data_IF_792187197127
#
_entry.id   IF_792187197127
#
_cell.length_a   1.000
_cell.length_b   1.000
_cell.length_c   1.000
_cell.angle_alpha   90.00
_cell.angle_beta   90.00
_cell.angle_gamma   90.00
#
_symmetry.space_group_name_H-M   'P 1'
#
loop_
_entity.id
_entity.type
_entity.pdbx_description
1 polymer ?
#
# COMPACT_ATOMS: atom_id res chain seq x y z
N UNK A 1 -93.44 -24.77 -6.19
CA UNK A 1 -93.14 -24.67 -4.97
C UNK A 1 -91.15 -23.89 -4.50
N UNK A 2 -90.90 -22.89 -4.34
CA UNK A 2 -90.00 -21.74 -4.58
C UNK A 2 -89.04 -22.84 -3.96
N UNK A 3 -87.49 -22.23 -4.56
CA UNK A 3 -86.55 -22.08 -3.91
C UNK A 3 -84.92 -21.37 -4.82
N UNK A 4 -84.64 -20.41 -4.95
CA UNK A 4 -83.60 -19.99 -5.53
C UNK A 4 -82.54 -19.68 -4.88
N UNK A 5 -81.80 -20.39 -5.14
CA UNK A 5 -80.34 -20.04 -4.70
C UNK A 5 -79.35 -19.13 -5.59
N UNK A 6 -78.75 -18.16 -4.88
CA UNK A 6 -78.17 -17.22 -5.75
C UNK A 6 -76.33 -17.66 -5.69
N UNK A 7 -75.78 -17.89 -6.87
CA UNK A 7 -74.24 -17.81 -7.06
C UNK A 7 -73.65 -16.30 -6.79
N UNK A 8 -72.61 -16.62 -5.80
CA UNK A 8 -71.92 -16.24 -5.13
C UNK A 8 -70.27 -16.08 -5.89
N UNK A 9 -69.50 -15.27 -6.59
CA UNK A 9 -68.95 -15.57 -7.80
C UNK A 9 -67.60 -14.29 -6.95
N UNK A 10 -66.95 -15.54 -6.15
CA UNK A 10 -65.37 -15.04 -5.35
C UNK A 10 -64.36 -14.80 -6.51
N UNK A 11 -64.19 -13.17 -6.88
CA UNK A 11 -62.99 -13.02 -7.87
C UNK A 11 -61.57 -13.08 -6.41
N UNK A 12 -60.89 -14.19 -7.46
CA UNK A 12 -59.65 -14.38 -7.01
C UNK A 12 -58.68 -13.19 -7.29
N UNK A 13 -58.15 -12.44 -6.72
CA UNK A 13 -56.98 -11.28 -7.35
C UNK A 13 -55.70 -12.02 -7.42
N UNK A 14 -55.14 -12.23 -8.84
CA UNK A 14 -53.49 -12.55 -8.68
C UNK A 14 -52.95 -11.53 -8.41
N UNK A 15 -52.22 -12.04 -6.96
CA UNK A 15 -51.26 -10.60 -6.69
C UNK A 15 -49.47 -11.44 -7.39
N UNK A 16 -49.42 -10.47 -8.28
CA UNK A 16 -47.90 -10.83 -9.05
C UNK A 16 -46.95 -10.29 -7.73
N UNK A 17 -46.38 -11.15 -7.54
CA UNK A 17 -45.04 -10.93 -6.86
C UNK A 17 -44.33 -10.31 -7.53
N UNK A 18 -43.76 -8.85 -7.76
CA UNK A 18 -43.10 -8.60 -8.69
C UNK A 18 -41.72 -8.63 -7.52
N UNK A 19 -40.71 -9.55 -8.34
CA UNK A 19 -39.37 -9.67 -7.55
C UNK A 19 -38.60 -8.44 -7.80
N UNK A 20 -37.97 -8.07 -7.45
CA UNK A 20 -37.28 -6.38 -7.69
C UNK A 20 -35.92 -7.06 -7.14
N UNK A 21 -35.37 -7.50 -8.63
CA UNK A 21 -33.54 -7.65 -8.94
C UNK A 21 -33.32 -6.57 -8.44
N UNK A 22 -32.83 -6.45 -7.45
CA UNK A 22 -31.48 -5.40 -7.30
C UNK A 22 -30.18 -5.37 -7.41
N UNK A 23 -29.99 -5.26 -8.77
CA UNK A 23 -28.43 -5.48 -9.46
C UNK A 23 -27.54 -4.79 -8.88
N UNK A 24 -26.93 -5.20 -7.72
CA UNK A 24 -25.84 -4.83 -6.94
C UNK A 24 -24.57 -4.58 -8.42
N UNK A 25 -24.52 -3.27 -8.55
CA UNK A 25 -23.87 -2.82 -9.26
C UNK A 25 -22.20 -2.77 -8.60
N UNK A 26 -21.55 -3.40 -8.88
CA UNK A 26 -20.46 -3.70 -8.35
C UNK A 26 -19.39 -2.63 -8.82
N UNK A 27 -19.72 -1.22 -8.49
CA UNK A 27 -18.18 -0.47 -9.48
C UNK A 27 -17.12 -0.95 -9.20
N UNK A 28 -16.21 -1.48 -10.31
CA UNK A 28 -15.06 -1.97 -9.86
C UNK A 28 -14.02 -0.88 -9.95
N UNK A 29 -13.76 0.24 -8.38
CA UNK A 29 -13.15 1.03 -7.98
C UNK A 29 -12.09 0.83 -9.13
N UNK A 30 -11.33 0.77 -10.06
CA UNK A 30 -9.91 1.31 -10.80
C UNK A 30 -8.94 1.95 -9.77
N UNK A 31 -8.79 2.02 -8.91
CA UNK A 31 -7.93 2.54 -8.08
C UNK A 31 -6.92 3.40 -9.55
N UNK A 32 -6.73 4.93 -9.32
CA UNK A 32 -5.61 5.13 -10.09
C UNK A 32 -4.35 5.40 -9.09
N UNK A 33 -3.05 5.16 -9.72
CA UNK A 33 -1.94 4.79 -8.88
C UNK A 33 -1.92 6.34 -8.07
N UNK A 34 -1.44 5.61 -7.08
CA UNK A 34 -1.52 7.26 -5.91
C UNK A 34 -0.71 8.42 -6.41
N UNK A 35 -0.96 9.63 -6.07
CA UNK A 35 -0.27 11.22 -6.43
C UNK A 35 0.05 11.92 -5.65
N UNK A 36 0.79 12.99 -5.18
CA UNK A 36 0.80 14.08 -4.52
C UNK A 36 -0.05 14.91 -4.00
N UNK A 37 -0.91 14.52 -2.46
CA UNK A 37 -1.65 15.06 -2.04
C UNK A 37 -3.37 13.70 -1.75
N UNK A 38 -2.66 12.84 -2.23
CA UNK A 38 -3.50 11.16 -1.45
C UNK A 38 -3.20 11.34 -0.24
N UNK A 39 -3.95 10.68 0.63
CA UNK A 39 -3.75 10.48 1.63
C UNK A 39 -3.37 8.55 1.69
N UNK A 40 -2.88 8.44 2.66
CA UNK A 40 -2.31 7.16 2.35
C UNK A 40 -3.05 5.97 2.58
N UNK A 41 -3.32 4.62 1.96
CA UNK A 41 -4.44 4.02 2.64
C UNK A 41 -3.92 2.87 3.77
N UNK A 42 -5.06 2.59 5.22
CA UNK A 42 -5.08 2.00 5.96
C UNK A 42 -4.50 0.67 5.56
N UNK A 43 -3.16 0.06 6.04
CA UNK A 43 -3.14 -1.26 5.73
C UNK A 43 -1.93 -1.08 7.01
N UNK A 44 -2.15 -2.76 7.28
CA UNK A 44 -1.26 -2.97 8.25
C UNK A 44 0.19 -3.95 7.75
N UNK A 45 1.23 -3.15 7.70
CA UNK A 45 2.52 -4.10 7.53
C UNK A 45 3.20 -4.86 8.37
N UNK A 46 4.31 -5.44 8.24
CA UNK A 46 4.59 -6.01 9.25
C UNK A 46 6.27 -5.46 9.59
N UNK A 47 7.10 -5.54 11.02
CA UNK A 47 8.35 -5.02 11.23
C UNK A 47 8.70 -6.68 12.17
N UNK A 48 10.18 -6.82 11.63
CA UNK A 48 10.58 -8.16 12.59
C UNK A 48 9.84 -9.69 12.35
N UNK A 49 8.23 -9.33 12.97
CA UNK A 49 8.13 -10.58 12.94
C UNK A 49 6.64 -10.87 12.32
N UNK A 50 5.66 -11.33 11.91
CA UNK A 50 4.07 -11.58 11.92
C UNK A 50 3.12 -11.25 12.62
N UNK A 51 3.70 -10.91 13.82
CA UNK A 51 2.96 -10.98 15.25
C UNK A 51 3.22 -9.16 15.48
N UNK A 52 4.30 -8.66 15.00
CA UNK A 52 4.24 -6.88 15.03
C UNK A 52 3.98 -6.34 13.67
N UNK A 53 2.59 -6.08 14.14
CA UNK A 53 1.66 -5.47 12.69
C UNK A 53 2.25 -3.57 13.04
N UNK A 54 2.31 -3.15 12.43
CA UNK A 54 2.54 -1.90 12.00
C UNK A 54 1.66 -1.02 10.99
N UNK A 55 0.55 -0.41 11.43
CA UNK A 55 -0.80 0.37 10.63
C UNK A 55 0.39 1.69 9.96
N UNK A 56 0.21 1.35 9.18
CA UNK A 56 0.78 3.05 8.27
C UNK A 56 0.19 4.23 8.11
N UNK A 57 -1.18 4.62 8.54
CA UNK A 57 -1.46 5.54 8.97
C UNK A 57 -0.95 6.14 10.44
N UNK A 58 -1.14 5.18 11.32
CA UNK A 58 -0.70 5.30 12.64
C UNK A 58 0.70 5.42 12.90
N UNK A 59 1.74 5.31 12.03
CA UNK A 59 3.17 5.48 11.93
C UNK A 59 3.28 7.19 11.32
N UNK A 60 2.90 6.83 10.58
CA UNK A 60 2.71 8.34 9.86
C UNK A 60 2.24 9.73 9.82
N UNK A 61 1.11 9.56 10.91
CA UNK A 61 0.06 10.19 11.52
C UNK A 61 1.13 11.58 12.65
N UNK A 62 0.98 12.70 12.20
CA UNK A 62 1.38 13.69 13.00
C UNK A 62 2.70 13.91 12.56
N UNK A 63 3.26 13.30 11.43
CA UNK A 63 4.60 13.48 11.63
C UNK A 63 5.29 13.08 9.69
N UNK A 64 6.45 13.94 9.34
CA UNK A 64 7.28 14.00 8.61
C UNK A 64 8.03 12.34 8.01
N UNK A 65 7.56 11.95 7.33
CA UNK A 65 8.17 10.18 7.02
C UNK A 65 8.53 9.99 5.56
N UNK A 66 9.65 9.50 5.59
CA UNK A 66 10.36 9.49 4.01
C UNK A 66 9.61 7.75 4.14
N UNK A 67 9.36 7.40 3.10
CA UNK A 67 8.94 6.12 2.55
C UNK A 67 9.84 5.71 1.03
N UNK A 68 10.54 4.45 0.85
CA UNK A 68 10.79 3.92 -0.03
C UNK A 68 10.87 2.19 0.00
N UNK A 69 10.49 1.78 -1.59
CA UNK A 69 9.56 0.28 -1.55
C UNK A 69 11.11 0.36 -3.08
N UNK A 70 11.32 -1.13 -2.76
CA UNK A 70 12.10 -1.39 -3.42
C UNK A 70 11.19 -3.47 -4.12
N UNK A 71 11.86 -3.44 -5.39
CA UNK A 71 11.11 -4.62 -5.65
C UNK A 71 11.90 -6.01 -5.15
N UNK A 72 12.78 -5.86 -4.22
CA UNK A 72 13.10 -7.07 -3.55
C UNK A 72 14.05 -6.95 -2.32
N UNK A 73 14.07 -7.47 -0.99
CA UNK A 73 15.17 -7.06 -0.08
C UNK A 73 16.50 -8.31 -1.16
N UNK A 74 17.64 -8.18 -0.32
CA UNK A 74 19.04 -8.96 -1.34
C UNK A 74 19.40 -9.03 -2.81
N UNK A 75 18.17 -8.35 -3.69
CA UNK A 75 18.17 -7.87 -4.88
C UNK A 75 20.02 -6.90 -4.63
N UNK A 76 20.68 -6.93 -5.89
CA UNK A 76 22.05 -6.38 -6.11
C UNK A 76 21.57 -5.05 -5.87
N UNK A 77 20.49 -4.27 -6.74
CA UNK A 77 20.42 -2.73 -6.98
C UNK A 77 19.74 -2.55 -5.96
N UNK A 78 19.06 -2.82 -4.83
CA UNK A 78 18.30 -2.68 -3.76
C UNK A 78 19.40 -2.58 -2.82
N UNK A 79 20.11 -3.53 -2.34
CA UNK A 79 21.52 -3.99 -1.65
C UNK A 79 23.07 -3.10 -1.93
N UNK A 80 23.45 -2.97 -3.04
CA UNK A 80 24.61 -2.39 -3.29
C UNK A 80 24.57 -0.42 -3.18
N UNK A 81 23.01 -0.39 -3.34
CA UNK A 81 22.97 1.04 -4.42
C UNK A 81 21.46 1.97 -3.07
N UNK A 82 19.98 1.42 -3.17
CA UNK A 82 18.98 2.42 -2.32
C UNK A 82 19.35 1.87 -1.40
N UNK A 83 19.30 0.61 -0.28
CA UNK A 83 19.24 0.44 1.09
C UNK A 83 20.12 1.85 1.66
N UNK A 84 21.33 1.21 0.98
CA UNK A 84 22.62 1.69 1.62
C UNK A 84 22.58 3.06 1.67
N UNK A 85 22.20 3.71 0.47
CA UNK A 85 22.22 5.34 0.31
C UNK A 85 21.03 6.02 1.25
N UNK A 86 20.26 5.28 1.86
CA UNK A 86 19.34 5.80 3.23
C UNK A 86 19.98 5.55 4.20
N UNK A 87 20.72 4.73 4.84
CA UNK A 87 20.99 4.48 5.78
C UNK A 87 22.37 5.36 5.96
N UNK A 88 22.82 5.89 5.13
CA UNK A 88 24.15 6.84 5.38
C UNK A 88 23.59 8.58 5.00
N UNK A 89 22.31 8.40 4.67
CA UNK A 89 21.52 9.96 4.79
C UNK A 89 20.43 10.12 5.52
N UNK A 90 20.32 8.87 6.17
CA UNK A 90 19.53 8.90 7.36
C UNK A 90 19.74 10.07 8.61
N UNK A 91 20.83 10.59 9.37
CA UNK A 91 21.15 11.60 9.80
C UNK A 91 20.51 12.87 9.39
N UNK A 92 21.08 12.93 8.34
CA UNK A 92 20.60 14.51 6.98
C UNK A 92 19.23 14.22 7.17
N UNK A 93 18.65 13.87 6.74
CA UNK A 93 17.00 13.57 6.50
C UNK A 93 16.47 13.76 7.55
N UNK A 94 16.55 13.24 8.68
CA UNK A 94 16.31 13.41 10.35
C UNK A 94 16.60 14.99 10.71
N UNK A 95 17.79 15.06 10.46
CA UNK A 95 18.21 16.80 10.57
C UNK A 95 17.10 17.83 9.73
N UNK A 96 16.12 17.04 8.81
CA UNK A 96 16.07 18.28 8.19
C UNK A 96 14.35 17.92 8.48
N UNK A 97 13.53 17.55 9.44
CA UNK A 97 12.90 17.30 10.42
C UNK A 97 12.20 15.75 10.12
N UNK A 98 12.73 14.88 9.14
CA UNK A 98 12.13 13.40 8.89
C UNK A 98 11.96 12.84 10.55
N UNK A 99 10.72 12.84 10.99
CA UNK A 99 10.56 11.74 12.00
C UNK A 99 11.39 9.88 11.90
N UNK A 100 10.33 9.88 10.69
CA UNK A 100 10.97 8.42 9.94
C UNK A 100 11.61 7.85 8.91
N UNK A 101 12.12 6.68 8.68
CA UNK A 101 12.70 7.00 7.58
C UNK A 101 12.38 5.40 7.20
N UNK A 102 11.88 4.52 6.03
CA UNK A 102 10.91 3.34 6.24
C UNK A 102 11.00 2.96 4.67
N UNK A 103 11.63 1.82 4.82
CA UNK A 103 11.58 1.00 3.90
C UNK A 103 11.18 -0.28 3.97
N UNK A 104 9.91 -0.39 2.95
CA UNK A 104 8.79 -1.39 2.23
C UNK A 104 9.30 -2.27 1.33
N UNK A 105 8.97 -3.89 1.22
CA UNK A 105 9.09 -5.23 0.32
C UNK A 105 8.01 -5.62 0.20
N UNK A 106 7.98 -6.47 -0.86
CA UNK A 106 6.68 -7.37 -0.61
C UNK A 106 7.61 -8.93 -0.82
N UNK A 107 8.63 -8.80 0.67
CA UNK A 107 8.85 -9.72 1.35
C UNK A 107 8.02 -10.27 2.68
N UNK A 108 8.21 -11.42 2.82
CA UNK A 108 8.32 -11.73 4.66
C UNK A 108 9.14 -11.10 5.68
N UNK A 109 8.62 -10.82 6.79
CA UNK A 109 9.00 -9.78 8.12
C UNK A 109 10.38 -10.23 8.29
N UNK A 110 10.38 -11.85 8.33
CA UNK A 110 12.05 -12.26 8.77
C UNK A 110 13.16 -11.72 7.53
N UNK A 111 12.46 -12.09 6.59
CA UNK A 111 13.46 -11.35 5.19
C UNK A 111 14.09 -9.97 5.72
N UNK A 112 12.98 -9.16 5.58
CA UNK A 112 13.17 -7.70 5.91
C UNK A 112 14.22 -7.49 7.39
N UNK A 113 13.76 -8.40 8.43
CA UNK A 113 14.43 -8.04 9.43
C UNK A 113 16.27 -8.48 9.14
N UNK A 114 16.21 -9.84 8.63
CA UNK A 114 17.74 -10.57 8.07
C UNK A 114 18.65 -9.15 7.65
N UNK A 115 17.93 -8.76 6.34
CA UNK A 115 18.47 -8.04 5.47
C UNK A 115 18.96 -6.50 6.27
N UNK A 116 17.52 -6.30 7.24
CA UNK A 116 18.04 -4.63 7.69
C UNK A 116 19.00 -5.19 8.85
N UNK A 117 19.39 -6.28 9.21
CA UNK A 117 20.64 -6.56 9.98
C UNK A 117 22.02 -6.21 9.11
N UNK A 118 21.75 -7.21 8.16
CA UNK A 118 23.21 -7.27 7.01
C UNK A 118 23.58 -5.34 7.07
N UNK A 119 22.59 -4.41 6.62
CA UNK A 119 22.80 -3.69 6.41
C UNK A 119 22.87 -2.41 7.42
N UNK A 120 22.82 -2.72 9.14
CA UNK A 120 23.12 -1.67 10.01
C UNK A 120 22.01 -0.71 10.37
N UNK A 121 20.71 -1.00 9.62
CA UNK A 121 19.61 0.12 9.54
C UNK A 121 19.20 0.10 10.76
N UNK A 122 19.07 -0.40 12.21
CA UNK A 122 18.97 -0.30 13.39
C UNK A 122 19.21 1.21 13.49
N UNK A 123 17.58 1.89 14.28
CA UNK A 123 17.61 3.34 14.28
C UNK A 123 18.26 4.58 13.48
N UNK A 124 18.39 3.81 11.77
CA UNK A 124 17.91 4.85 10.82
C UNK A 124 17.40 4.32 10.02
N UNK A 125 16.96 3.19 9.36
CA UNK A 125 15.52 2.97 8.64
C UNK A 125 14.43 2.02 9.25
N UNK A 126 13.91 1.73 9.26
CA UNK A 126 12.85 0.88 9.68
C UNK A 126 12.58 0.03 8.30
N UNK A 127 12.32 -1.56 8.58
CA UNK A 127 12.45 -2.62 7.77
C UNK A 127 10.79 -2.90 7.78
N UNK A 128 9.87 -2.37 6.88
CA UNK A 128 8.73 -3.23 6.99
C UNK A 128 8.92 -4.03 5.92
N UNK A 129 7.89 -5.31 6.05
CA UNK A 129 7.04 -5.96 5.29
C UNK A 129 5.48 -6.03 4.56
N UNK A 130 5.79 -6.25 3.10
CA UNK A 130 4.33 -6.23 2.76
C UNK A 130 4.04 -7.38 2.23
N UNK A 131 3.92 -8.73 2.78
CA UNK A 131 3.84 -9.94 2.25
C UNK A 131 2.86 -10.45 1.43
N UNK A 132 1.44 -9.84 1.51
CA UNK A 132 0.72 -9.75 0.32
C UNK A 132 0.85 -9.14 -0.71
N UNK A 133 1.55 -8.02 -0.85
CA UNK A 133 1.30 -6.52 -1.35
C UNK A 133 0.31 -5.76 -1.19
N UNK A 134 -0.37 -6.23 -0.30
CA UNK A 134 -1.58 -5.48 -0.04
C UNK A 134 -1.57 -3.58 0.13
N UNK A 135 -0.38 -3.69 0.60
CA UNK A 135 0.08 -1.85 0.47
C UNK A 135 0.05 -1.44 -0.80
N UNK A 136 1.43 -1.76 -1.26
CA UNK A 136 1.62 -2.28 -2.79
C UNK A 136 0.28 -1.91 -3.69
N UNK A 137 -0.26 -3.04 -3.88
CA UNK A 137 -1.66 -2.94 -4.38
C UNK A 137 -2.85 -1.92 -4.49
N UNK A 138 -3.01 -1.27 -3.08
CA UNK A 138 -3.83 -0.35 -2.57
C UNK A 138 -3.10 0.95 -3.38
N UNK A 139 -1.83 0.99 -3.50
CA UNK A 139 -1.07 2.55 -4.14
C UNK A 139 -1.17 2.61 -5.47
N UNK A 140 -1.48 1.34 -6.20
CA UNK A 140 -1.33 0.81 -7.51
C UNK A 140 0.04 1.05 -8.30
N UNK A 141 1.37 0.44 -7.24
CA UNK A 141 3.01 0.63 -7.47
C UNK A 141 3.23 -0.59 -7.55
N UNK A 142 2.85 -1.74 -7.79
CA UNK A 142 2.85 -2.98 -8.34
C UNK A 142 3.45 -3.38 -9.77
N UNK A 143 4.30 -4.45 -9.89
CA UNK A 143 4.66 -4.75 -11.26
C UNK A 143 4.87 -6.53 -11.04
N UNK A 144 4.87 -7.35 -12.00
CA UNK A 144 5.30 -8.53 -11.73
C UNK A 144 6.31 -8.85 -12.31
N UNK A 145 7.27 -9.21 -11.30
CA UNK A 145 8.49 -9.76 -11.82
C UNK A 145 8.90 -11.42 -11.40
N UNK A 146 8.81 -12.15 -12.75
CA UNK A 146 9.01 -13.74 -12.48
C UNK A 146 10.07 -13.95 -11.88
N UNK A 147 11.18 -13.76 -12.28
CA UNK A 147 12.45 -13.93 -11.77
C UNK A 147 12.72 -14.04 -9.96
N UNK A 148 11.56 -12.97 -9.45
CA UNK A 148 11.80 -12.70 -7.91
C UNK A 148 10.65 -13.30 -7.93
N UNK A 149 9.90 -14.54 -8.28
CA UNK A 149 8.68 -14.66 -7.58
C UNK A 149 7.27 -14.10 -7.58
N UNK A 150 7.06 -13.50 -8.82
CA UNK A 150 5.55 -12.88 -9.29
C UNK A 150 5.82 -11.28 -8.69
N UNK A 151 4.47 -10.92 -7.71
CA UNK A 151 3.90 -9.62 -7.75
C UNK A 151 4.73 -8.86 -6.96
N UNK A 152 5.60 -7.92 -7.29
CA UNK A 152 6.68 -7.23 -6.18
C UNK A 152 6.24 -5.64 -6.69
N UNK A 153 6.82 -4.88 -5.17
CA UNK A 153 6.90 -2.91 -5.68
C UNK A 153 7.44 -2.92 -6.78
N UNK A 154 7.32 -2.20 -7.26
CA UNK A 154 8.45 -1.11 -8.17
C UNK A 154 8.82 -0.19 -7.56
N UNK A 155 10.04 0.31 -7.82
CA UNK A 155 11.14 1.08 -7.16
C UNK A 155 10.29 2.19 -7.17
N UNK A 156 10.29 3.40 -5.50
CA UNK A 156 9.90 4.40 -5.55
C UNK A 156 10.12 4.82 -3.95
N UNK A 157 10.15 5.94 -4.21
CA UNK A 157 10.18 7.19 -3.03
C UNK A 157 9.00 8.12 -2.66
N UNK A 158 8.71 8.21 -1.14
CA UNK A 158 7.94 9.30 -1.19
C UNK A 158 7.86 9.92 0.11
N UNK A 159 7.71 11.28 -0.06
CA UNK A 159 7.79 11.87 1.35
C UNK A 159 6.04 12.25 2.05
N UNK A 160 5.86 12.04 3.03
CA UNK A 160 4.70 11.62 3.65
C UNK A 160 4.35 13.00 4.63
N UNK A 161 3.83 13.67 5.04
CA UNK A 161 3.76 14.53 6.20
C UNK A 161 2.13 14.05 6.70
N UNK A 162 1.45 14.23 7.92
CA UNK A 162 0.40 13.60 8.62
C UNK A 162 -0.29 12.97 7.60
N UNK A 163 0.21 11.65 6.80
CA UNK A 163 -0.83 10.35 6.51
C UNK A 163 -0.93 11.19 4.67
N UNK A 164 -0.39 12.09 4.62
CA UNK A 164 -0.58 12.63 2.75
C UNK A 164 0.55 12.57 2.18
N UNK A 165 0.87 12.35 1.15
CA UNK A 165 1.84 12.12 0.11
C UNK A 165 2.01 14.13 -0.53
N UNK A 166 3.82 14.10 -0.04
CA UNK A 166 3.72 15.30 0.03
C UNK A 166 4.90 15.84 -1.64
N UNK A 167 5.91 14.39 -1.70
CA UNK A 167 6.26 14.04 -2.89
C UNK A 167 6.50 12.81 -3.42
N UNK A 168 6.60 12.33 -4.72
CA UNK A 168 6.28 10.97 -5.12
C UNK A 168 7.13 10.53 -6.45
N UNK A 169 8.35 10.13 -6.17
CA UNK A 169 9.35 9.58 -7.25
C UNK A 169 8.91 8.21 -7.47
N UNK A 170 8.94 7.31 -8.84
CA UNK A 170 8.97 6.66 -9.32
C UNK A 170 9.86 6.11 -10.21
N UNK A 171 10.62 4.92 -10.14
CA UNK A 171 11.33 4.80 -11.36
C UNK A 171 10.49 4.24 -12.75
N UNK A 172 11.00 5.33 -13.58
CA UNK A 172 10.05 5.04 -15.36
C UNK A 172 10.09 3.65 -15.82
N UNK A 173 11.31 2.82 -15.20
CA UNK A 173 11.04 1.24 -15.78
C UNK A 173 10.21 0.10 -14.96
N UNK A 174 10.19 0.69 -13.24
CA UNK A 174 9.77 0.20 -12.34
C UNK A 174 10.90 -0.19 -11.22
N UNK A 175 12.00 -0.87 -11.78
CA UNK A 175 13.22 -0.84 -11.39
C UNK A 175 14.59 -0.46 -10.81
N UNK A 176 14.80 0.31 -12.29
CA UNK A 176 15.84 1.27 -12.01
C UNK A 176 16.07 2.16 -10.79
N UNK A 177 17.37 3.20 -11.03
CA UNK A 177 18.11 3.80 -9.63
C UNK A 177 18.17 5.25 -10.09
N UNK A 178 17.50 6.25 -10.47
CA UNK A 178 17.45 7.54 -10.52
C UNK A 178 16.65 8.91 -9.62
N UNK A 179 15.75 8.72 -9.94
CA UNK A 179 14.59 10.02 -9.22
C UNK A 179 14.23 9.32 -7.72
N UNK A 180 14.26 8.02 -7.04
CA UNK A 180 14.34 7.66 -5.79
C UNK A 180 14.91 7.57 -4.77
N UNK A 181 16.01 7.49 -5.40
CA UNK A 181 17.41 7.52 -4.35
C UNK A 181 17.46 8.84 -3.29
N UNK A 182 17.84 8.36 -2.04
CA UNK A 182 17.92 9.48 -1.06
C UNK A 182 17.93 10.72 -1.13
N UNK A 183 19.55 10.92 -1.89
CA UNK A 183 19.99 12.45 -2.44
C UNK A 183 18.71 13.03 -3.44
N UNK A 184 17.54 12.47 -3.96
CA UNK A 184 16.65 13.23 -4.52
C UNK A 184 15.83 13.46 -3.74
N UNK A 185 15.23 12.90 -2.87
CA UNK A 185 14.31 13.31 -1.18
C UNK A 185 14.20 14.81 -1.59
N UNK A 186 13.13 15.70 -1.79
CA UNK A 186 13.06 17.11 -1.33
C UNK A 186 12.32 17.29 -0.06
N UNK A 187 12.71 17.95 1.05
CA UNK A 187 12.24 17.87 2.41
C UNK A 187 11.45 19.50 2.32
N UNK A 188 10.07 19.50 1.89
CA UNK A 188 9.96 20.83 2.20
C UNK A 188 9.53 21.02 3.60
N UNK A 189 10.25 22.76 4.16
CA UNK A 189 9.98 23.35 5.15
C UNK A 189 8.49 24.25 5.62
#
# INVERSE_FOLDING_TARGET
MFLTTSSFLRGISAFTKQTYSKAVHTTRIVMAPVQVGDKLPAVDLFEDSPANKVNICDLTAGKKVVLFAVPGAFTPGCSKTHLPGYVQNADKLKGEGVAEIVCVSVNDPYVMAAWGTQHNTKGKVRMLADPSGNFIKALDLGTNLPPLGGFRSKRFSMVINDSKVEELNVEPDGTGLSCSLADKIKIKK
#
